data_IF_342586962257
#
_entry.id   IF_342586962257
#
_cell.length_a   1.000
_cell.length_b   1.000
_cell.length_c   1.000
_cell.angle_alpha   90.00
_cell.angle_beta   90.00
_cell.angle_gamma   90.00
#
_symmetry.space_group_name_H-M   'P 1'
#
loop_
_entity.id
_entity.type
_entity.pdbx_description
1 polymer ?
#
# COMPACT_ATOMS: atom_id res chain seq x y z
N UNK A 1 14.66 -1.22 -19.49
CA UNK A 1 14.75 -0.03 -19.60
C UNK A 1 15.47 0.36 -18.42
N UNK A 2 16.85 0.65 -18.49
CA UNK A 2 17.97 1.12 -17.50
C UNK A 2 17.07 2.63 -16.77
N UNK A 3 17.40 3.25 -15.55
CA UNK A 3 17.13 3.92 -14.46
C UNK A 3 17.97 4.18 -13.74
N UNK A 4 17.78 5.37 -13.30
CA UNK A 4 18.48 6.23 -12.46
C UNK A 4 18.27 5.87 -10.84
N UNK A 5 19.14 4.63 -10.35
CA UNK A 5 18.72 4.51 -8.79
C UNK A 5 19.25 5.44 -7.87
N UNK A 6 20.37 6.30 -8.05
CA UNK A 6 20.21 7.38 -7.04
C UNK A 6 19.03 8.79 -6.96
N UNK A 7 18.91 9.21 -8.02
CA UNK A 7 17.50 9.52 -8.62
C UNK A 7 16.94 9.69 -7.95
N UNK A 8 16.18 7.97 -8.06
CA UNK A 8 14.76 7.60 -7.60
C UNK A 8 15.44 7.71 -6.20
N UNK A 9 16.37 7.00 -5.23
CA UNK A 9 16.89 7.44 -3.76
C UNK A 9 16.59 8.77 -3.61
N UNK A 10 16.94 9.70 -4.45
CA UNK A 10 17.36 11.10 -3.99
C UNK A 10 15.96 11.66 -3.76
N UNK A 11 15.08 11.64 -4.85
CA UNK A 11 14.05 12.21 -5.33
C UNK A 11 12.64 11.34 -4.93
N UNK A 12 12.57 10.09 -5.01
CA UNK A 12 11.43 9.73 -4.41
C UNK A 12 10.86 8.94 -5.08
N UNK A 13 11.03 9.69 -6.87
CA UNK A 13 10.39 8.93 -7.89
C UNK A 13 11.25 9.21 -9.50
N UNK A 14 10.88 8.61 -10.14
CA UNK A 14 11.13 9.10 -11.37
C UNK A 14 9.82 9.01 -12.11
N UNK A 15 10.51 10.37 -13.30
CA UNK A 15 8.90 10.10 -14.58
C UNK A 15 10.05 9.44 -15.78
N UNK A 16 9.22 8.19 -16.74
CA UNK A 16 9.94 7.88 -17.23
C UNK A 16 9.22 7.92 -18.86
N UNK A 17 9.86 8.21 -20.00
CA UNK A 17 8.76 8.63 -20.75
C UNK A 17 9.09 7.24 -21.96
N UNK A 18 7.82 7.36 -22.80
CA UNK A 18 7.57 5.88 -23.72
C UNK A 18 7.45 4.60 -22.68
N UNK A 19 7.15 4.35 -22.09
CA UNK A 19 6.78 3.56 -21.05
C UNK A 19 5.96 2.82 -21.74
N UNK A 20 4.72 3.03 -22.39
CA UNK A 20 3.60 2.90 -23.52
C UNK A 20 4.32 3.68 -24.72
N UNK A 21 5.80 2.47 -25.83
CA UNK A 21 5.81 2.46 -26.59
C UNK A 21 4.86 3.57 -27.75
N UNK A 22 4.86 4.66 -28.61
CA UNK A 22 3.82 5.06 -29.67
C UNK A 22 3.01 3.97 -30.22
N UNK A 23 3.75 3.21 -30.54
CA UNK A 23 3.56 2.22 -31.75
C UNK A 23 2.13 1.26 -30.98
N UNK A 24 2.64 1.00 -29.19
CA UNK A 24 1.37 0.19 -28.97
C UNK A 24 0.33 1.16 -28.11
N UNK A 25 0.75 2.63 -28.17
CA UNK A 25 -0.24 3.27 -27.24
C UNK A 25 -1.83 3.19 -27.64
N UNK A 26 -2.05 3.26 -28.92
CA UNK A 26 -3.72 2.91 -29.36
C UNK A 26 -4.24 1.51 -29.12
N UNK A 27 -3.41 0.67 -29.21
CA UNK A 27 -3.77 -0.98 -28.46
C UNK A 27 -4.16 -0.82 -27.14
N UNK A 28 -3.11 -0.34 -26.26
CA UNK A 28 -3.55 -0.09 -24.85
C UNK A 28 -4.55 0.71 -24.33
N UNK A 29 -5.09 1.84 -25.40
CA UNK A 29 -6.12 2.46 -25.22
C UNK A 29 -7.06 1.61 -25.52
N UNK A 30 -7.43 1.08 -26.55
CA UNK A 30 -8.88 0.43 -26.75
C UNK A 30 -8.55 -0.62 -25.85
N UNK A 31 -7.83 -1.23 -25.56
CA UNK A 31 -7.48 -2.50 -24.01
C UNK A 31 -8.40 -1.66 -22.94
N UNK A 32 -7.69 -0.42 -22.49
CA UNK A 32 -8.53 0.41 -21.28
C UNK A 32 -10.01 0.53 -22.08
N UNK A 33 -10.46 0.98 -22.97
CA UNK A 33 -11.64 1.31 -23.31
C UNK A 33 -12.41 0.33 -22.89
N UNK A 34 -12.16 -0.96 -23.77
CA UNK A 34 -13.18 -2.51 -23.42
C UNK A 34 -13.30 -2.30 -22.05
N UNK A 35 -11.89 -2.52 -21.31
CA UNK A 35 -12.71 -2.65 -19.83
C UNK A 35 -13.56 -1.87 -18.95
N UNK A 36 -13.45 -0.41 -19.56
CA UNK A 36 -14.16 0.73 -19.03
C UNK A 36 -16.06 0.41 -19.54
N UNK A 37 -15.90 0.14 -21.07
CA UNK A 37 -17.03 0.05 -21.05
C UNK A 37 -17.99 -1.51 -20.54
N UNK A 38 -17.32 -2.54 -20.50
CA UNK A 38 -17.65 -3.32 -19.19
C UNK A 38 -18.08 -2.77 -18.06
N UNK A 39 -17.25 -2.32 -17.29
CA UNK A 39 -17.72 -1.64 -15.79
C UNK A 39 -18.50 -0.94 -15.86
N UNK A 40 -18.89 0.00 -16.54
CA UNK A 40 -20.33 0.82 -17.06
C UNK A 40 -21.33 -0.05 -17.36
N UNK A 41 -21.62 -0.96 -18.08
CA UNK A 41 -22.17 -2.40 -18.26
C UNK A 41 -22.76 -2.87 -17.00
N UNK A 42 -21.82 -4.06 -16.69
CA UNK A 42 -21.65 -3.89 -15.19
C UNK A 42 -22.55 -3.06 -13.96
N UNK A 43 -22.33 -2.13 -13.88
CA UNK A 43 -22.18 -0.35 -12.84
C UNK A 43 -24.46 -0.30 -13.67
N UNK A 44 -24.46 -0.08 -14.51
CA UNK A 44 -25.87 -0.39 -15.24
C UNK A 44 -26.33 -1.42 -14.30
N UNK A 45 -26.26 -2.40 -14.71
CA UNK A 45 -26.64 -4.14 -14.57
C UNK A 45 -26.82 -4.26 -12.94
N UNK A 46 -26.03 -3.85 -12.17
CA UNK A 46 -26.17 -3.54 -11.03
C UNK A 46 -26.90 -2.57 -9.85
N UNK A 47 -27.33 -2.04 -10.75
CA UNK A 47 -28.24 -0.80 -10.39
C UNK A 47 -29.64 -1.23 -9.35
N UNK A 48 -29.83 -1.31 -8.25
CA UNK A 48 -31.31 -1.44 -7.72
C UNK A 48 -32.26 0.04 -7.94
N UNK A 49 -33.48 -0.51 -7.38
CA UNK A 49 -34.87 0.60 -7.74
C UNK A 49 -34.16 1.40 -6.76
N UNK A 50 -34.50 2.60 -7.13
CA UNK A 50 -34.10 4.10 -6.31
C UNK A 50 -32.45 4.46 -6.32
N UNK A 51 -31.68 3.42 -7.45
CA UNK A 51 -30.19 4.18 -7.71
C UNK A 51 -29.86 5.54 -8.49
N UNK A 52 -29.56 5.87 -8.85
CA UNK A 52 -28.88 7.17 -9.75
C UNK A 52 -28.74 6.38 -10.94
N UNK A 53 -29.58 7.01 -12.03
CA UNK A 53 -28.91 6.57 -13.98
C UNK A 53 -27.73 5.89 -13.78
N UNK A 54 -27.30 4.76 -14.55
CA UNK A 54 -25.60 4.65 -14.98
C UNK A 54 -24.97 4.04 -13.58
N UNK A 55 -25.70 3.37 -12.40
CA UNK A 55 -25.15 3.03 -11.39
C UNK A 55 -23.82 4.04 -10.59
N UNK A 56 -22.90 3.35 -9.75
CA UNK A 56 -22.02 4.04 -9.42
C UNK A 56 -20.86 4.52 -10.00
N UNK A 57 -20.42 3.87 -10.99
CA UNK A 57 -19.75 4.06 -12.23
C UNK A 57 -19.62 5.53 -12.43
N UNK A 58 -21.07 6.37 -12.50
CA UNK A 58 -21.15 7.42 -13.14
C UNK A 58 -21.43 8.89 -11.99
N UNK A 59 -21.77 7.86 -10.75
CA UNK A 59 -21.63 8.70 -9.46
C UNK A 59 -20.36 9.02 -8.96
N UNK A 60 -19.29 7.95 -9.01
CA UNK A 60 -18.14 8.26 -8.63
C UNK A 60 -16.94 9.18 -9.33
N UNK A 61 -16.13 9.71 -8.30
CA UNK A 61 -15.26 10.75 -8.63
C UNK A 61 -14.50 10.34 -9.31
N UNK A 62 -13.57 9.51 -9.37
CA UNK A 62 -12.90 8.43 -9.45
C UNK A 62 -13.04 7.04 -10.07
N UNK A 63 -14.10 6.70 -11.52
CA UNK A 63 -14.00 5.37 -11.28
C UNK A 63 -12.98 4.75 -11.60
N UNK A 64 -12.62 3.61 -11.69
CA UNK A 64 -12.22 2.82 -11.85
C UNK A 64 -11.88 1.11 -12.23
N UNK A 65 -11.06 0.69 -12.60
CA UNK A 65 -10.61 -0.76 -13.36
C UNK A 65 -10.29 -1.69 -12.13
N UNK A 66 -11.00 -2.65 -12.27
CA UNK A 66 -9.82 -3.68 -11.05
C UNK A 66 -8.95 -4.63 -12.00
N UNK A 67 -8.73 -5.88 -11.98
CA UNK A 67 -8.28 -7.08 -12.15
C UNK A 67 -9.47 -7.58 -12.69
N UNK A 68 -10.75 -7.30 -12.06
CA UNK A 68 -12.39 -8.56 -12.23
C UNK A 68 -12.66 -7.67 -13.39
N UNK A 69 -12.11 -6.89 -14.03
CA UNK A 69 -12.16 -5.80 -15.48
C UNK A 69 -12.06 -6.95 -16.81
N UNK A 70 -10.60 -7.62 -15.88
CA UNK A 70 -10.24 -8.13 -17.51
C UNK A 70 -10.54 -9.99 -17.84
N UNK A 71 -10.46 -9.27 -19.48
CA UNK A 71 -11.14 -10.42 -20.25
C UNK A 71 -10.16 -11.21 -21.20
N UNK A 72 -10.84 -12.40 -22.08
CA UNK A 72 -9.89 -12.69 -22.92
C UNK A 72 -9.34 -11.49 -23.81
N UNK A 73 -10.04 -10.45 -24.42
CA UNK A 73 -9.78 -10.04 -25.10
C UNK A 73 -8.89 -8.83 -24.31
N UNK A 74 -8.79 -8.59 -23.20
CA UNK A 74 -8.29 -7.30 -22.67
C UNK A 74 -7.07 -8.26 -21.58
N UNK A 75 -6.67 -9.30 -21.61
CA UNK A 75 -5.40 -10.45 -20.67
C UNK A 75 -4.51 -9.48 -21.79
N UNK A 76 -4.03 -9.20 -22.00
CA UNK A 76 -2.54 -8.43 -22.53
C UNK A 76 -1.78 -7.34 -22.05
N UNK A 77 -2.86 -6.69 -21.63
CA UNK A 77 -2.34 -5.70 -20.34
C UNK A 77 -1.93 -5.86 -19.09
N UNK A 78 -1.81 -7.50 -18.93
CA UNK A 78 -1.13 -8.05 -17.77
C UNK A 78 0.61 -8.18 -18.76
N UNK A 79 0.66 -8.79 -19.97
CA UNK A 79 1.55 -8.79 -20.31
C UNK A 79 2.57 -7.50 -20.61
N UNK A 80 1.78 -6.34 -20.96
CA UNK A 80 2.29 -4.83 -20.56
C UNK A 80 2.76 -4.62 -19.14
N UNK A 81 1.85 -5.44 -17.78
CA UNK A 81 2.31 -5.23 -16.74
C UNK A 81 3.39 -5.80 -16.33
N UNK A 82 3.80 -7.55 -17.07
CA UNK A 82 4.68 -8.06 -16.75
C UNK A 82 6.10 -7.67 -17.21
N UNK A 83 6.04 -6.71 -18.29
CA UNK A 83 7.08 -6.03 -19.24
C UNK A 83 8.29 -5.73 -18.86
N UNK A 84 9.37 -5.54 -19.73
CA UNK A 84 10.65 -4.94 -19.30
C UNK A 84 10.77 -3.10 -19.09
N UNK A 85 9.47 -2.22 -19.07
CA UNK A 85 9.21 -1.21 -19.19
C UNK A 85 8.64 -0.96 -18.00
N UNK A 86 8.01 -1.56 -17.20
CA UNK A 86 7.36 -1.61 -16.18
C UNK A 86 7.84 -2.78 -14.30
N UNK A 87 7.89 -3.80 -14.77
CA UNK A 87 8.19 -4.40 -13.98
C UNK A 87 10.08 -5.01 -14.01
N UNK A 88 10.44 -4.87 -15.19
CA UNK A 88 12.08 -4.75 -15.52
C UNK A 88 12.50 -3.61 -14.71
N UNK A 89 12.41 -2.49 -14.89
CA UNK A 89 11.83 -1.38 -14.45
C UNK A 89 12.07 -1.41 -12.69
N UNK A 90 10.86 -2.20 -11.99
CA UNK A 90 10.32 -2.20 -10.57
C UNK A 90 11.31 -2.97 -10.01
N UNK A 91 11.49 -4.31 -10.78
CA UNK A 91 13.05 -5.40 -10.24
C UNK A 91 14.10 -4.33 -9.94
N UNK A 92 14.61 -3.52 -11.03
CA UNK A 92 15.69 -2.58 -10.97
C UNK A 92 15.66 -1.36 -9.72
N UNK A 93 14.35 -1.20 -9.20
CA UNK A 93 14.25 -0.26 -8.12
C UNK A 93 14.33 -1.03 -6.81
N UNK A 94 13.26 -1.92 -6.75
CA UNK A 94 12.79 -2.77 -5.64
C UNK A 94 14.23 -4.12 -5.36
N UNK A 95 15.37 -3.75 -6.09
CA UNK A 95 16.69 -4.61 -6.20
C UNK A 95 16.28 -6.18 -6.28
N UNK A 96 15.14 -6.65 -6.73
CA UNK A 96 14.59 -7.55 -6.79
C UNK A 96 14.21 -7.91 -7.91
N UNK A 97 14.51 -9.17 -8.62
CA UNK A 97 14.53 -9.83 -9.92
C UNK A 97 13.24 -10.96 -9.83
N UNK A 98 12.77 -10.78 -8.59
CA UNK A 98 11.85 -12.06 -8.56
C UNK A 98 10.41 -10.94 -7.68
N UNK A 99 10.34 -9.24 -8.28
CA UNK A 99 9.23 -8.51 -7.78
C UNK A 99 8.64 -8.95 -8.24
N UNK A 100 6.83 -9.16 -7.78
CA UNK A 100 5.79 -9.27 -8.13
C UNK A 100 5.14 -8.34 -8.13
N UNK A 101 3.81 -8.51 -9.45
CA UNK A 101 2.91 -7.50 -9.52
C UNK A 101 1.78 -7.71 -8.46
N UNK A 102 1.64 -7.06 -7.78
CA UNK A 102 0.37 -7.01 -6.67
C UNK A 102 -0.89 -6.84 -7.16
N UNK A 103 -1.11 -5.54 -7.94
CA UNK A 103 -2.13 -4.67 -8.42
C UNK A 103 -1.95 -4.39 -9.64
N UNK A 104 -3.07 -4.23 -10.74
CA UNK A 104 -2.96 -3.85 -11.85
C UNK A 104 -4.61 -3.04 -12.28
N UNK A 105 -4.73 -1.96 -12.37
CA UNK A 105 -6.29 -1.42 -12.57
C UNK A 105 -5.61 0.28 -13.41
N UNK A 106 -7.15 0.83 -13.51
CA UNK A 106 -6.29 1.85 -14.30
C UNK A 106 -7.99 3.40 -13.31
N UNK A 107 -7.33 4.04 -13.47
CA UNK A 107 -7.52 5.40 -12.90
C UNK A 107 -8.94 6.42 -14.12
N UNK A 108 -9.67 6.12 -13.97
CA UNK A 108 -10.72 7.03 -14.87
C UNK A 108 -11.14 8.35 -14.82
N UNK A 109 -11.23 9.05 -15.79
CA UNK A 109 -12.20 10.74 -15.77
C UNK A 109 -13.52 10.00 -15.36
N UNK A 110 -14.40 10.95 -14.42
CA UNK A 110 -15.15 11.11 -14.31
C UNK A 110 -16.42 11.76 -14.95
N UNK A 111 -17.52 11.77 -15.04
CA UNK A 111 -18.57 12.63 -16.28
C UNK A 111 -18.25 13.79 -15.60
N UNK A 112 -18.48 14.29 -14.17
CA UNK A 112 -18.65 15.41 -14.02
C UNK A 112 -17.28 15.90 -13.09
N UNK A 113 -16.90 17.64 -12.87
CA UNK A 113 -15.81 17.80 -11.98
C UNK A 113 -16.50 17.96 -10.69
N UNK A 114 -15.25 16.74 -9.82
CA UNK A 114 -15.46 16.57 -8.72
C UNK A 114 -14.51 17.57 -7.78
N UNK A 115 -13.36 18.13 -8.33
CA UNK A 115 -12.47 18.76 -7.62
C UNK A 115 -11.80 18.24 -6.67
N UNK A 116 -11.06 18.78 -5.71
CA UNK A 116 -9.99 17.76 -4.94
C UNK A 116 -10.00 16.66 -4.14
N UNK A 117 -9.31 15.78 -4.12
CA UNK A 117 -8.98 15.05 -3.23
C UNK A 117 -7.77 15.53 -1.51
N UNK A 118 -7.42 14.98 -1.31
CA UNK A 118 -6.48 14.84 -0.15
C UNK A 118 -5.26 14.36 -0.16
N UNK A 119 -4.13 15.47 0.00
CA UNK A 119 -2.47 14.78 0.31
C UNK A 119 -2.68 13.65 0.51
N UNK A 120 -1.70 12.67 0.68
CA UNK A 120 -1.62 11.78 1.35
C UNK A 120 -0.27 10.49 0.87
N UNK A 121 -0.02 9.67 2.20
CA UNK A 121 1.04 8.68 1.42
C UNK A 121 0.08 7.20 1.43
N UNK A 122 0.81 6.62 0.74
CA UNK A 122 -0.55 4.99 0.78
C UNK A 122 0.35 4.14 1.42
N UNK A 123 0.08 4.82 2.98
CA UNK A 123 0.61 4.23 4.15
C UNK A 123 0.25 4.70 5.47
N UNK A 124 0.03 3.46 6.47
CA UNK A 124 -0.95 3.51 7.35
C UNK A 124 0.31 3.77 9.09
N UNK A 125 0.77 4.48 9.38
CA UNK A 125 1.01 3.91 10.83
C UNK A 125 0.86 3.16 11.69
N UNK A 126 -0.64 3.16 11.69
CA UNK A 126 -1.57 2.37 12.77
C UNK A 126 -1.51 1.04 12.42
N UNK A 127 -1.67 0.69 10.83
CA UNK A 127 -1.39 -0.46 10.57
C UNK A 127 -0.28 -0.95 10.14
N UNK A 128 0.67 -0.10 9.54
CA UNK A 128 2.01 -0.56 9.26
C UNK A 128 3.10 -0.46 10.62
N UNK A 129 3.92 0.76 10.14
CA UNK A 129 4.93 0.76 11.20
C UNK A 129 5.04 2.22 11.57
N UNK A 130 5.73 3.22 12.48
CA UNK A 130 5.58 4.23 12.53
C UNK A 130 6.38 4.67 10.99
N UNK A 131 6.12 5.83 10.78
CA UNK A 131 6.39 7.10 9.53
C UNK A 131 8.32 7.02 9.13
N UNK A 132 8.59 7.49 10.48
CA UNK A 132 10.28 7.61 10.45
C UNK A 132 11.02 6.09 10.06
N UNK A 133 10.56 5.00 11.32
CA UNK A 133 10.87 4.00 10.77
C UNK A 133 10.89 3.83 9.88
N UNK A 134 9.57 3.36 8.44
CA UNK A 134 9.61 3.19 7.36
C UNK A 134 10.64 3.66 6.53
N UNK A 135 10.50 4.98 6.46
CA UNK A 135 11.35 5.85 5.71
C UNK A 135 12.98 5.73 5.82
N UNK A 136 13.63 5.26 7.17
CA UNK A 136 14.90 5.25 7.44
C UNK A 136 15.28 3.76 7.09
N UNK A 137 14.12 2.85 7.20
CA UNK A 137 14.74 1.37 6.68
C UNK A 137 14.48 1.65 5.29
N UNK A 138 13.80 2.01 4.90
CA UNK A 138 13.55 2.60 3.29
C UNK A 138 15.10 2.82 2.73
N UNK A 139 15.30 4.08 3.35
CA UNK A 139 16.63 4.89 2.71
C UNK A 139 18.02 3.59 3.03
N UNK A 140 17.64 2.75 3.90
CA UNK A 140 19.04 2.28 4.27
C UNK A 140 19.22 0.83 3.38
N UNK A 141 18.27 0.49 2.91
CA UNK A 141 18.29 -0.92 2.03
C UNK A 141 17.59 -0.58 0.58
N UNK A 142 16.56 -0.88 -0.14
CA UNK A 142 15.64 -0.54 -1.00
C UNK A 142 14.32 -0.56 -0.78
N UNK A 143 13.41 0.21 -1.40
CA UNK A 143 12.18 0.49 -1.45
C UNK A 143 11.44 -1.36 -1.30
N UNK A 144 10.49 -1.63 -0.32
CA UNK A 144 9.75 -2.96 -0.40
C UNK A 144 8.73 -2.63 -1.33
N UNK A 145 8.34 -1.79 -1.51
CA UNK A 145 6.78 -1.68 -2.64
C UNK A 145 7.00 -0.28 -3.34
N UNK A 146 6.38 -0.49 -4.50
CA UNK A 146 6.48 0.87 -5.71
C UNK A 146 5.51 0.51 -6.68
N UNK A 147 4.47 2.17 -6.76
CA UNK A 147 3.37 2.27 -6.95
C UNK A 147 3.85 3.06 -8.88
N UNK A 148 2.96 3.09 -9.39
CA UNK A 148 2.70 3.41 -11.18
C UNK A 148 1.79 3.95 -11.57
N UNK A 149 1.74 5.70 -12.02
CA UNK A 149 1.07 5.94 -12.69
C UNK A 149 1.74 5.83 -14.21
N UNK A 150 0.66 5.36 -15.38
CA UNK A 150 1.00 4.91 -16.76
C UNK A 150 -0.22 5.64 -17.55
N UNK A 151 0.35 7.03 -17.63
CA UNK A 151 -0.65 7.84 -18.80
C UNK A 151 -0.69 7.58 -20.14
N UNK A 152 -2.06 7.22 -20.67
CA UNK A 152 -2.70 6.72 -21.70
C UNK A 152 -3.03 7.87 -22.57
N UNK A 153 -3.23 9.12 -21.69
CA UNK A 153 -3.30 10.65 -22.62
C UNK A 153 -2.73 11.49 -21.68
N UNK A 154 -2.17 12.86 -21.86
CA UNK A 154 -1.35 13.98 -21.65
C UNK A 154 -2.28 14.00 -20.27
N UNK A 155 -1.75 13.50 -18.93
CA UNK A 155 -1.88 14.12 -17.33
C UNK A 155 -1.13 14.68 -16.84
N UNK A 156 -1.85 15.41 -15.40
CA UNK A 156 -0.60 16.80 -14.98
C UNK A 156 -1.49 16.54 -13.66
N UNK A 157 -2.67 15.62 -13.53
CA UNK A 157 -3.54 15.56 -12.20
C UNK A 157 -3.01 15.45 -11.16
N UNK A 158 -2.15 14.64 -11.38
CA UNK A 158 -0.85 13.65 -10.04
C UNK A 158 0.23 14.71 -9.61
N UNK A 159 -0.22 15.00 -8.28
CA UNK A 159 1.42 15.92 -8.00
C UNK A 159 1.71 15.25 -6.72
N UNK A 160 3.30 15.07 -6.41
CA UNK A 160 4.22 14.83 -5.40
C UNK A 160 4.47 15.78 -4.99
N UNK A 161 5.30 15.34 -3.69
CA UNK A 161 5.90 16.13 -3.11
C UNK A 161 7.49 15.73 -2.55
N UNK A 162 8.28 16.21 -3.49
CA UNK A 162 9.44 15.37 -3.91
C UNK A 162 10.63 14.98 -2.32
N UNK A 163 11.28 13.95 -2.16
CA UNK A 163 11.85 13.77 -0.90
C UNK A 163 11.18 13.66 0.46
N UNK A 164 9.75 13.50 0.32
CA UNK A 164 9.26 12.67 1.34
C UNK A 164 8.62 11.67 1.58
N UNK A 165 9.25 10.69 0.88
CA UNK A 165 9.28 9.40 1.11
C UNK A 165 10.61 9.25 2.04
N UNK A 166 11.66 9.89 2.23
CA UNK A 166 12.93 10.24 3.43
C UNK A 166 13.05 11.15 4.56
N UNK A 167 12.23 12.31 3.91
CA UNK A 167 11.97 13.28 5.26
C UNK A 167 10.45 13.37 5.98
N UNK A 168 10.03 13.43 6.80
CA UNK A 168 9.30 13.82 7.52
C UNK A 168 8.27 14.71 7.30
N UNK A 169 6.81 15.16 7.05
CA UNK A 169 6.42 16.15 6.59
C UNK A 169 7.03 17.10 8.27
N UNK A 170 7.34 18.61 7.50
CA UNK A 170 7.69 19.97 8.81
C UNK A 170 6.38 20.15 8.64
N UNK A 171 6.36 20.86 10.37
CA UNK A 171 5.49 21.65 11.33
C UNK A 171 4.59 22.44 10.60
N UNK A 172 5.27 22.96 9.11
CA UNK A 172 4.29 24.05 8.18
C UNK A 172 3.42 23.25 7.65
N UNK A 173 3.66 22.02 7.16
CA UNK A 173 3.08 20.78 6.18
C UNK A 173 2.00 20.32 7.16
N UNK A 174 2.48 20.30 8.47
CA UNK A 174 1.32 19.35 9.16
C UNK A 174 0.53 20.10 9.54
N UNK A 175 0.53 21.83 10.11
CA UNK A 175 -0.28 22.46 10.18
C UNK A 175 -0.79 22.76 9.05
N UNK A 176 -0.42 22.74 7.64
CA UNK A 176 -1.66 23.13 6.46
C UNK A 176 -2.62 22.03 6.44
N UNK A 177 -1.54 20.36 6.58
CA UNK A 177 -2.27 19.48 6.53
C UNK A 177 -3.90 19.21 7.68
N UNK A 178 -3.76 19.83 8.43
CA UNK A 178 -4.51 20.08 9.90
C UNK A 178 -5.56 21.12 9.13
N UNK A 179 -5.39 21.93 8.71
CA UNK A 179 -6.41 22.89 8.47
C UNK A 179 -6.88 22.46 7.34
N UNK A 180 -6.43 22.07 5.59
CA UNK A 180 -6.78 21.70 4.65
C UNK A 180 -5.93 20.72 4.00
N UNK A 181 -5.85 19.75 3.99
CA UNK A 181 -5.53 18.37 3.53
C UNK A 181 -5.73 18.35 1.28
N UNK A 182 -6.69 19.75 1.20
CA UNK A 182 -6.95 19.58 0.02
C UNK A 182 -6.54 20.65 -1.24
N UNK A 183 -5.50 21.79 -0.27
CA UNK A 183 -4.70 22.86 -0.81
C UNK A 183 -3.37 22.39 -1.28
N UNK A 184 -2.75 23.07 -2.06
CA UNK A 184 -1.59 22.90 -2.66
C UNK A 184 -0.16 22.51 -1.59
N UNK A 185 0.44 21.78 -1.14
CA UNK A 185 1.75 21.48 -0.16
C UNK A 185 2.74 22.49 -0.60
N UNK A 186 3.46 23.07 -0.07
CA UNK A 186 4.67 23.60 -0.27
C UNK A 186 5.49 22.62 -0.46
N UNK A 187 6.56 22.85 -1.56
CA UNK A 187 7.16 22.19 -2.49
C UNK A 187 6.52 21.16 -3.15
N UNK A 188 5.11 21.09 -3.35
CA UNK A 188 4.34 20.08 -4.27
C UNK A 188 4.46 20.33 -5.47
N UNK A 189 4.57 19.31 -6.49
CA UNK A 189 5.07 20.13 -7.73
C UNK A 189 3.91 18.79 -9.03
N UNK A 190 3.41 19.24 -10.27
CA UNK A 190 2.51 18.49 -11.11
C UNK A 190 4.01 17.42 -11.57
N UNK A 191 3.53 16.26 -11.57
CA UNK A 191 3.71 14.82 -12.42
C UNK A 191 3.69 15.15 -13.85
N UNK A 192 3.83 15.72 -14.66
CA UNK A 192 3.80 16.17 -16.14
C UNK A 192 3.99 14.89 -16.79
N UNK A 193 2.93 14.39 -17.48
CA UNK A 193 3.04 13.15 -18.49
C UNK A 193 2.69 12.89 -19.44
N UNK A 194 3.60 12.95 -20.50
CA UNK A 194 2.72 12.24 -21.84
C UNK A 194 1.84 11.46 -22.22
N UNK A 195 1.36 11.74 -22.98
CA UNK A 195 0.45 9.95 -23.85
C UNK A 195 1.89 8.78 -24.01
N UNK A 196 2.02 7.63 -23.25
CA UNK A 196 2.98 6.76 -23.06
C UNK A 196 3.69 7.07 -21.89
N UNK A 197 3.97 8.17 -21.24
CA UNK A 197 4.84 8.10 -20.19
C UNK A 197 4.57 8.19 -18.90
N UNK A 198 5.37 7.53 -18.08
CA UNK A 198 4.95 7.19 -16.49
C UNK A 198 5.36 8.08 -15.21
N UNK A 199 4.92 7.77 -13.82
CA UNK A 199 5.39 7.98 -13.19
C UNK A 199 5.71 6.89 -12.01
N UNK A 200 7.38 6.78 -11.52
CA UNK A 200 6.97 5.64 -10.48
C UNK A 200 7.30 5.93 -9.16
N UNK A 201 7.12 5.69 -8.07
CA UNK A 201 7.58 6.34 -6.95
C UNK A 201 7.09 4.94 -5.63
N UNK A 202 7.57 4.98 -4.65
CA UNK A 202 7.04 4.53 -3.50
C UNK A 202 6.29 4.34 -2.75
N UNK A 203 5.19 3.84 -2.09
CA UNK A 203 3.90 4.13 -0.98
C UNK A 203 4.39 5.35 0.19
N UNK A 204 5.65 5.37 0.32
CA UNK A 204 6.03 6.33 1.51
C UNK A 204 5.87 7.61 0.80
N UNK A 205 6.47 8.12 -0.57
CA UNK A 205 6.15 9.38 -1.00
C UNK A 205 4.60 9.78 -1.12
N UNK A 206 4.63 11.36 -0.23
CA UNK A 206 3.47 11.99 -0.15
C UNK A 206 3.07 12.93 -1.56
N UNK A 207 1.99 12.65 -2.08
CA UNK A 207 0.96 13.00 -3.39
C UNK A 207 -0.45 13.22 -2.81
N UNK A 208 -0.71 13.71 -4.36
CA UNK A 208 -2.26 14.41 -4.27
C UNK A 208 -2.90 14.28 -5.60
N UNK A 209 -3.56 13.86 -5.78
CA UNK A 209 -4.54 13.70 -7.19
C UNK A 209 -5.27 14.96 -7.09
N UNK A 210 -4.68 16.63 -7.41
CA UNK A 210 -5.28 17.67 -7.35
C UNK A 210 -6.28 17.96 -7.64
N UNK A 211 -7.12 18.54 -8.91
CA UNK A 211 -8.36 18.48 -9.48
C UNK A 211 -8.89 17.41 -10.25
N UNK A 212 -9.61 17.09 -9.92
CA UNK A 212 -10.19 15.95 -10.53
C UNK A 212 -11.38 16.90 -11.76
N UNK A 213 -11.25 16.71 -12.94
CA UNK A 213 -11.89 17.45 -13.94
C UNK A 213 -12.76 16.10 -14.84
N UNK A 214 -13.88 16.58 -15.99
CA UNK A 214 -14.32 15.66 -17.06
C UNK A 214 -13.26 15.82 -18.05
N UNK A 215 -12.05 16.55 -17.75
CA UNK A 215 -10.80 15.63 -18.79
C UNK A 215 -10.65 14.80 -18.85
N UNK A 216 -10.98 14.09 -19.80
CA UNK A 216 -10.90 12.64 -20.36
C UNK A 216 -9.52 12.38 -20.07
N UNK A 217 -9.21 11.25 -19.38
CA UNK A 217 -7.82 10.61 -18.76
C UNK A 217 -8.10 9.25 -18.39
N UNK A 218 -7.13 8.35 -18.78
CA UNK A 218 -7.36 7.26 -18.42
C UNK A 218 -5.57 7.31 -17.59
N UNK A 219 -5.19 6.42 -17.05
CA UNK A 219 -4.09 6.36 -16.13
C UNK A 219 -3.81 4.87 -15.66
N UNK A 220 -3.30 3.66 -16.16
CA UNK A 220 -3.42 2.46 -15.78
C UNK A 220 -2.17 2.53 -14.24
N UNK A 221 -3.19 2.43 -12.95
CA UNK A 221 -2.25 1.71 -11.57
C UNK A 221 -1.66 0.85 -11.34
N UNK A 222 -0.42 0.34 -11.28
CA UNK A 222 0.27 -0.62 -11.05
C UNK A 222 1.19 -0.74 -9.68
N UNK A 223 1.29 -1.51 -9.04
CA UNK A 223 1.57 -1.97 -7.83
C UNK A 223 2.98 -3.09 -8.20
N UNK A 224 4.40 -3.09 -7.43
CA UNK A 224 4.97 -3.95 -7.19
C UNK A 224 5.86 -4.09 -6.27
N UNK A 225 5.60 -5.40 -5.19
CA UNK A 225 6.70 -5.73 -4.68
C UNK A 225 7.71 -6.43 -4.37
N UNK A 226 8.62 -6.46 -3.74
CA UNK A 226 9.70 -7.20 -3.56
C UNK A 226 9.21 -8.50 -2.57
N UNK A 227 10.15 -9.71 -2.58
CA UNK A 227 9.77 -10.99 -1.80
C UNK A 227 11.80 -11.07 -1.30
N UNK A 228 12.85 -10.48 -2.10
CA UNK A 228 13.91 -10.95 -1.41
C UNK A 228 14.99 -9.67 -1.24
N UNK A 229 14.63 -9.11 -1.67
CA UNK A 229 15.00 -7.72 -0.93
C UNK A 229 15.47 -7.54 0.11
N UNK A 230 16.25 -6.57 0.89
CA UNK A 230 17.04 -6.53 2.04
C UNK A 230 16.14 -5.99 2.92
N UNK A 231 14.79 -5.56 2.44
CA UNK A 231 13.09 -5.32 3.36
C UNK A 231 12.35 -6.07 3.48
N UNK A 232 12.05 -6.61 4.16
CA UNK A 232 10.63 -6.81 4.73
C UNK A 232 9.24 -5.86 4.47
N UNK A 233 8.51 -5.94 3.38
CA UNK A 233 8.04 -5.28 2.81
C UNK A 233 6.83 -4.79 3.66
N UNK A 234 6.80 -3.35 3.32
CA UNK A 234 4.93 -2.72 3.99
C UNK A 234 3.81 -3.25 3.65
N UNK A 235 3.92 -3.68 2.12
CA UNK A 235 2.62 -3.76 1.98
C UNK A 235 2.56 -5.74 1.57
N UNK A 236 1.46 -5.64 2.10
CA UNK A 236 1.10 -7.49 1.98
C UNK A 236 0.03 -7.92 0.92
N UNK A 237 -0.69 -7.38 0.32
CA UNK A 237 -1.26 -7.27 -0.94
C UNK A 237 -1.06 -7.83 -2.06
N UNK A 238 -1.05 -9.35 -2.60
CA UNK A 238 -1.18 -9.78 -3.39
C UNK A 238 -2.76 -10.11 -4.28
N UNK A 239 -3.30 -9.22 -5.14
CA UNK A 239 -4.99 -9.34 -5.48
C UNK A 239 -4.85 -10.27 -6.73
N UNK A 240 -3.70 -10.30 -7.09
CA UNK A 240 -3.63 -11.32 -8.15
C UNK A 240 -3.56 -12.87 -7.67
N UNK A 241 -3.48 -13.06 -6.66
CA UNK A 241 -3.46 -14.01 -5.86
C UNK A 241 -4.74 -14.51 -5.46
N UNK A 242 -6.02 -13.90 -5.44
CA UNK A 242 -7.06 -14.00 -4.65
C UNK A 242 -7.75 -13.63 -5.48
N UNK A 243 -7.72 -12.97 -6.82
CA UNK A 243 -8.10 -12.63 -7.99
C UNK A 243 -8.07 -13.41 -9.46
N UNK A 244 -8.26 -15.20 -9.28
CA UNK A 244 -6.93 -15.80 -10.13
C UNK A 244 -8.43 -15.70 -11.56
N UNK A 245 -9.38 -15.33 -11.26
CA UNK A 245 -10.38 -15.82 -12.38
C UNK A 245 -10.09 -15.02 -13.55
N UNK A 246 -9.10 -14.38 -14.09
CA UNK A 246 -7.95 -13.77 -15.58
C UNK A 246 -6.99 -14.78 -15.36
N UNK A 247 -6.84 -15.27 -14.63
CA UNK A 247 -5.49 -16.50 -14.95
C UNK A 247 -5.71 -17.23 -16.15
N UNK A 248 -6.75 -17.89 -16.26
CA UNK A 248 -7.07 -18.30 -17.60
C UNK A 248 -6.87 -17.62 -19.06
N UNK A 249 -6.57 -16.02 -19.24
CA UNK A 249 -6.52 -15.59 -20.28
C UNK A 249 -5.57 -15.31 -20.39
N UNK A 250 -4.56 -14.89 -19.90
CA UNK A 250 -3.32 -14.47 -19.23
C UNK A 250 -2.60 -15.30 -20.07
N UNK A 251 -1.51 -14.93 -21.12
CA UNK A 251 0.07 -15.64 -21.77
C UNK A 251 0.77 -16.72 -20.88
N UNK A 252 0.93 -17.55 -21.47
CA UNK A 252 2.15 -18.83 -20.63
C UNK A 252 3.54 -18.26 -19.76
N UNK A 253 3.75 -17.29 -20.50
CA UNK A 253 4.76 -15.98 -19.77
C UNK A 253 4.01 -15.68 -18.05
N UNK A 254 3.49 -14.64 -18.82
CA UNK A 254 2.38 -14.46 -17.11
C UNK A 254 1.89 -15.18 -16.86
N UNK A 255 1.43 -16.29 -16.98
CA UNK A 255 0.60 -17.49 -15.81
C UNK A 255 1.97 -17.83 -15.26
N UNK A 256 3.01 -18.08 -15.86
CA UNK A 256 4.56 -18.63 -14.92
C UNK A 256 5.41 -17.40 -14.25
N UNK A 257 4.90 -16.46 -14.20
CA UNK A 257 5.36 -15.08 -13.79
C UNK A 257 4.15 -15.02 -12.37
N UNK A 258 3.48 -15.15 -12.43
CA UNK A 258 2.28 -14.83 -11.49
C UNK A 258 2.11 -15.99 -10.47
N UNK A 259 2.02 -16.99 -10.83
CA UNK A 259 2.32 -18.31 -10.33
C UNK A 259 3.58 -18.24 -9.46
N UNK A 260 4.77 -17.70 -10.17
CA UNK A 260 6.27 -17.62 -9.13
C UNK A 260 5.93 -16.82 -8.06
N UNK A 261 4.86 -15.62 -8.26
CA UNK A 261 4.74 -14.76 -7.01
C UNK A 261 3.82 -15.44 -6.05
N UNK A 262 2.98 -16.17 -6.24
CA UNK A 262 2.25 -17.08 -5.90
C UNK A 262 2.56 -17.57 -4.61
N UNK A 263 3.82 -18.33 -5.51
CA UNK A 263 4.77 -19.14 -4.18
C UNK A 263 6.22 -18.92 -3.13
N UNK A 264 6.22 -17.31 -3.70
CA UNK A 264 6.85 -16.66 -3.10
C UNK A 264 5.97 -15.88 -1.50
N UNK A 265 4.94 -15.73 -1.84
CA UNK A 265 4.11 -15.39 -1.27
C UNK A 265 3.43 -16.40 0.03
N UNK A 266 3.36 -17.25 -0.66
CA UNK A 266 3.25 -18.53 0.32
C UNK A 266 4.14 -18.77 1.30
N UNK A 267 5.54 -19.00 0.88
CA UNK A 267 7.18 -19.25 1.62
C UNK A 267 7.00 -18.12 2.78
N UNK A 268 6.78 -16.86 1.83
CA UNK A 268 6.72 -15.70 3.48
C UNK A 268 5.91 -15.87 4.31
N UNK A 269 4.65 -15.79 4.06
CA UNK A 269 3.77 -16.22 5.19
C UNK A 269 4.02 -17.69 5.96
N UNK A 270 4.34 -18.81 5.46
CA UNK A 270 5.16 -19.49 6.32
C UNK A 270 6.80 -19.05 6.87
N UNK A 271 7.37 -18.30 6.33
CA UNK A 271 8.57 -17.61 7.10
C UNK A 271 7.92 -16.75 8.31
N UNK A 272 7.47 -16.34 7.97
CA UNK A 272 6.13 -15.18 9.29
C UNK A 272 5.41 -16.48 10.61
N UNK A 273 5.06 -17.40 10.09
CA UNK A 273 4.59 -18.32 10.83
C UNK A 273 5.60 -18.96 11.67
N UNK A 274 6.71 -19.50 11.22
CA UNK A 274 7.95 -19.87 11.64
C UNK A 274 8.45 -18.68 12.61
N UNK A 275 8.57 -17.86 12.19
CA UNK A 275 8.98 -16.59 13.43
C UNK A 275 7.98 -16.51 14.69
N UNK A 276 6.68 -16.68 14.19
CA UNK A 276 5.93 -16.63 15.65
C UNK A 276 5.66 -17.56 15.98
N UNK A 277 6.36 -18.69 15.32
CA UNK A 277 6.20 -19.98 16.59
C UNK A 277 7.53 -20.34 17.75
N UNK A 278 8.49 -19.20 16.88
CA UNK A 278 10.01 -19.44 17.39
C UNK A 278 9.56 -18.10 19.21
N UNK A 279 8.75 -17.53 18.45
CA UNK A 279 8.36 -16.74 20.27
C UNK A 279 7.05 -16.90 20.58
N UNK A 280 6.54 -17.85 20.14
CA UNK A 280 5.63 -18.66 21.34
C UNK A 280 6.48 -19.77 22.10
N UNK A 281 7.86 -20.26 21.55
CA UNK A 281 8.82 -21.24 22.35
C UNK A 281 9.51 -20.47 23.32
N UNK A 282 9.57 -19.20 22.98
CA UNK A 282 10.33 -18.19 23.71
C UNK A 282 11.92 -18.72 23.25
N UNK A 283 12.21 -19.26 21.82
CA UNK A 283 13.54 -19.64 21.21
C UNK A 283 14.13 -18.10 20.46
N UNK A 284 14.67 -17.19 21.62
CA UNK A 284 15.03 -16.40 21.20
C UNK A 284 16.47 -16.48 19.75
N UNK A 285 16.84 -17.37 19.72
CA UNK A 285 17.62 -17.22 18.65
C UNK A 285 17.29 -17.94 17.49
N UNK A 286 16.25 -18.37 17.19
CA UNK A 286 15.22 -19.17 16.11
C UNK A 286 14.78 -17.75 15.57
N UNK A 287 14.21 -16.90 16.59
CA UNK A 287 13.48 -15.57 16.60
C UNK A 287 14.32 -14.78 15.41
N UNK A 288 15.62 -14.40 15.92
CA UNK A 288 16.60 -13.63 15.78
C UNK A 288 17.01 -13.94 14.01
N UNK A 289 17.29 -15.19 13.54
CA UNK A 289 17.62 -15.91 12.33
C UNK A 289 16.78 -16.10 11.66
N UNK A 290 15.21 -15.95 11.91
CA UNK A 290 13.95 -15.92 11.25
C UNK A 290 13.62 -14.50 10.78
N UNK A 291 14.09 -13.83 11.30
CA UNK A 291 13.92 -12.06 11.36
C UNK A 291 14.77 -11.68 10.70
N UNK A 292 15.90 -12.42 10.50
CA UNK A 292 16.85 -12.14 9.86
C UNK A 292 16.54 -12.50 8.28
N UNK A 293 16.22 -13.27 8.25
CA UNK A 293 15.31 -13.95 6.87
C UNK A 293 14.55 -13.30 6.07
N UNK A 294 13.15 -12.91 6.95
CA UNK A 294 12.37 -12.14 6.80
C UNK A 294 12.62 -10.42 6.40
N UNK A 295 14.62 -10.23 6.83
CA UNK A 295 14.49 -9.02 6.55
C UNK A 295 15.98 -9.22 6.88
N UNK A 296 16.61 -9.65 5.34
CA UNK A 296 17.86 -9.48 5.47
C UNK A 296 19.05 -8.22 6.08
N UNK A 297 18.21 -6.78 5.59
CA UNK A 297 19.32 -5.62 5.94
C UNK A 297 19.37 -5.75 7.14
N UNK A 298 20.16 -4.97 8.04
CA UNK A 298 20.62 -5.11 9.14
C UNK A 298 20.08 -4.15 10.13
N UNK A 299 19.95 -2.82 9.27
CA UNK A 299 19.30 -1.44 9.59
C UNK A 299 17.82 -2.10 9.53
N UNK A 300 16.64 -1.44 10.03
CA UNK A 300 15.49 -1.36 9.92
C UNK A 300 15.04 -2.90 10.66
N UNK A 301 15.39 -3.70 10.82
CA UNK A 301 14.73 -4.97 11.41
C UNK A 301 13.92 -4.54 12.78
N UNK A 302 13.82 -3.44 13.86
CA UNK A 302 12.82 -3.64 14.19
C UNK A 302 11.62 -3.16 13.64
N UNK A 303 11.40 -2.26 12.89
CA UNK A 303 10.13 -1.71 11.52
C UNK A 303 9.67 -3.32 11.11
N UNK A 304 10.78 -4.31 11.39
CA UNK A 304 9.68 -5.78 10.51
C UNK A 304 9.41 -6.03 12.04
N UNK A 305 9.41 -5.98 13.28
CA UNK A 305 9.12 -6.60 14.19
C UNK A 305 7.88 -6.07 14.66
N UNK A 306 7.86 -4.17 14.31
CA UNK A 306 6.63 -3.87 14.32
C UNK A 306 5.20 -4.24 13.38
N UNK A 307 6.20 -4.44 12.19
CA UNK A 307 4.75 -5.11 11.45
C UNK A 307 4.59 -6.54 11.29
N UNK A 308 5.66 -7.14 11.94
CA UNK A 308 4.83 -8.59 12.75
C UNK A 308 3.74 -8.31 13.84
N UNK A 309 3.94 -7.28 14.71
CA UNK A 309 3.17 -6.68 16.07
C UNK A 309 1.95 -6.51 15.28
N UNK A 310 1.51 -5.53 14.31
CA UNK A 310 0.37 -5.24 13.58
C UNK A 310 -0.17 -6.59 13.35
N UNK A 311 0.49 -7.57 12.58
CA UNK A 311 -0.45 -9.17 11.91
C UNK A 311 -0.54 -9.91 13.47
N UNK A 312 0.05 -10.08 14.09
CA UNK A 312 -0.45 -10.31 14.73
C UNK A 312 -1.32 -10.30 16.32
N UNK A 313 -1.65 -8.62 16.06
CA UNK A 313 -3.05 -7.98 16.35
C UNK A 313 -3.87 -8.49 16.27
N UNK A 314 -3.93 -8.69 14.68
CA UNK A 314 -4.97 -8.77 14.10
C UNK A 314 -5.70 -10.64 14.14
N UNK A 315 -4.12 -11.41 14.31
CA UNK A 315 -4.50 -12.66 14.65
C UNK A 315 -5.02 -13.31 15.92
N UNK A 316 -4.68 -11.82 16.89
CA UNK A 316 -5.48 -11.95 18.34
C UNK A 316 -6.34 -11.60 18.58
N UNK A 317 -7.06 -10.40 17.80
CA UNK A 317 -8.17 -10.14 17.72
C UNK A 317 -9.28 -11.35 16.83
N UNK A 318 -8.94 -12.17 16.08
CA UNK A 318 -9.55 -13.25 15.66
C UNK A 318 -9.89 -14.60 16.52
N UNK A 319 -9.03 -14.62 17.44
CA UNK A 319 -9.14 -15.48 18.43
C UNK A 319 -9.90 -15.20 19.57
N UNK A 320 -10.57 -13.77 19.40
CA UNK A 320 -11.62 -13.10 20.74
C UNK A 320 -12.71 -14.12 20.63
N UNK A 321 -13.46 -14.74 21.83
CA UNK A 321 -14.88 -15.70 22.12
C UNK A 321 -15.96 -14.60 20.77
N UNK A 322 -15.89 -13.55 21.07
CA UNK A 322 -16.94 -12.94 20.15
C UNK A 322 -16.77 -12.91 18.99
N UNK A 323 -15.73 -12.57 18.20
CA UNK A 323 -15.10 -12.32 17.19
C UNK A 323 -14.81 -13.90 16.55
N UNK A 324 -14.78 -14.81 16.64
CA UNK A 324 -14.41 -16.19 16.64
C UNK A 324 -15.57 -16.84 15.97
N UNK A 325 -16.78 -16.31 16.75
CA UNK A 325 -17.86 -16.77 16.19
C UNK A 325 -18.94 -16.28 15.11
N UNK A 326 -18.77 -14.71 14.54
CA UNK A 326 -18.65 -14.30 13.30
C UNK A 326 -18.21 -15.16 12.12
N UNK A 327 -18.77 -14.76 11.19
CA UNK A 327 -18.63 -15.21 9.90
C UNK A 327 -17.29 -14.54 9.47
N UNK A 328 -16.58 -14.71 8.13
CA UNK A 328 -15.77 -14.59 7.56
C UNK A 328 -16.19 -13.06 6.99
N UNK A 329 -17.35 -12.53 6.34
CA UNK A 329 -18.06 -11.81 5.87
C UNK A 329 -18.33 -10.89 7.34
N UNK A 330 -18.41 -10.86 8.31
CA UNK A 330 -18.74 -10.17 9.08
C UNK A 330 -17.75 -9.67 9.74
N UNK A 331 -16.23 -10.75 9.90
CA UNK A 331 -15.06 -10.18 10.22
C UNK A 331 -14.07 -9.55 9.58
N UNK A 332 -14.61 -8.96 8.40
CA UNK A 332 -13.67 -8.60 7.72
C UNK A 332 -13.67 -7.40 7.80
N UNK A 333 -14.72 -6.23 7.56
CA UNK A 333 -14.67 -4.61 8.08
C UNK A 333 -13.83 -4.56 9.26
N UNK A 334 -13.85 -5.46 10.72
CA UNK A 334 -13.20 -5.75 11.46
C UNK A 334 -11.30 -5.60 11.67
N UNK A 335 -10.84 -6.33 10.22
CA UNK A 335 -9.58 -6.91 10.45
C UNK A 335 -8.88 -6.13 9.27
N UNK A 336 -9.75 -5.60 7.88
CA UNK A 336 -9.36 -5.34 6.88
C UNK A 336 -8.40 -4.21 6.98
N UNK A 337 -7.49 -3.75 5.72
CA UNK A 337 -6.82 -3.21 5.41
C UNK A 337 -5.32 -3.57 5.28
N UNK A 338 -4.65 -3.09 5.76
CA UNK A 338 -3.11 -3.99 5.92
C UNK A 338 -2.39 -4.36 7.22
N UNK A 339 -1.87 -5.74 6.99
CA UNK A 339 -2.23 -6.39 5.82
C UNK A 339 -4.23 -6.68 5.72
N UNK A 340 -4.36 -7.34 4.34
CA UNK A 340 -5.84 -7.64 4.12
C UNK A 340 -6.12 -8.43 4.71
N UNK A 341 -7.95 -8.66 4.87
CA UNK A 341 -8.64 -9.43 5.42
C UNK A 341 -8.33 -10.97 4.96
N UNK A 342 -8.16 -11.33 3.77
CA UNK A 342 -8.09 -12.59 3.37
C UNK A 342 -7.00 -13.22 4.12
N UNK A 343 -5.54 -12.37 4.06
CA UNK A 343 -4.28 -12.49 4.39
C UNK A 343 -4.33 -12.95 6.26
N UNK A 344 -4.61 -11.77 6.98
CA UNK A 344 -5.19 -12.31 8.32
C UNK A 344 -5.98 -13.46 8.44
N UNK A 345 -6.92 -13.54 8.12
CA UNK A 345 -7.65 -14.96 7.95
C UNK A 345 -6.86 -16.78 7.70
N UNK A 346 -6.25 -15.97 6.65
CA UNK A 346 -5.01 -17.02 6.51
C UNK A 346 -3.99 -17.65 7.49
N UNK A 347 -3.18 -16.33 8.11
CA UNK A 347 -2.32 -16.55 9.17
C UNK A 347 -3.23 -16.61 10.25
N UNK A 348 -4.67 -16.38 11.06
CA UNK A 348 -5.33 -16.53 11.83
C UNK A 348 -5.40 -18.38 12.01
N UNK A 349 -5.67 -18.85 10.93
CA UNK A 349 -5.95 -20.37 10.84
C UNK A 349 -4.80 -21.43 11.14
N UNK A 350 -3.59 -20.56 11.33
CA UNK A 350 -2.00 -21.49 11.36
C UNK A 350 -1.85 -21.63 12.97
N UNK A 351 -2.80 -20.41 14.11
CA UNK A 351 -2.42 -20.86 15.13
C UNK A 351 -3.58 -21.40 16.08
N UNK A 352 -3.43 -21.55 17.26
CA UNK A 352 -4.03 -21.88 18.07
C UNK A 352 -4.61 -20.49 19.04
N UNK A 353 -6.00 -20.67 20.09
CA UNK A 353 -5.84 -19.61 20.83
C UNK A 353 -4.89 -19.09 21.86
N UNK A 354 -4.27 -20.78 22.58
CA UNK A 354 -3.11 -20.64 23.58
C UNK A 354 -1.83 -19.69 22.76
N UNK A 355 -1.97 -19.99 21.11
CA UNK A 355 -0.20 -19.33 20.81
C UNK A 355 -0.41 -18.01 20.90
N UNK A 356 -2.06 -17.84 20.02
CA UNK A 356 -2.41 -16.06 19.95
C UNK A 356 -1.89 -15.43 21.13
N UNK A 357 -2.65 -15.88 22.71
CA UNK A 357 -2.75 -14.91 23.86
C UNK A 357 -0.90 -15.39 24.22
N UNK A 358 -0.29 -16.27 23.85
CA UNK A 358 1.18 -15.69 24.17
C UNK A 358 1.92 -14.52 23.14
N UNK A 359 1.58 -14.49 21.76
CA UNK A 359 1.71 -13.76 20.86
C UNK A 359 1.68 -12.10 21.63
N UNK A 360 0.49 -12.32 22.16
CA UNK A 360 -0.18 -10.90 22.85
C UNK A 360 0.54 -10.87 23.67
N UNK A 361 0.82 -11.41 24.19
CA UNK A 361 1.81 -11.15 25.80
C UNK A 361 3.47 -10.74 25.27
N UNK A 362 3.53 -11.59 24.32
CA UNK A 362 4.98 -11.27 23.70
C UNK A 362 5.05 -10.08 23.36
N UNK A 363 4.22 -9.34 22.43
CA UNK A 363 4.56 -8.18 21.91
C UNK A 363 3.42 -7.25 22.70
N UNK A 364 3.11 -6.84 23.89
CA UNK A 364 2.79 -6.24 24.90
C UNK A 364 3.29 -4.93 25.38
N UNK A 365 4.10 -5.06 25.74
CA UNK A 365 5.44 -3.73 26.01
C UNK A 365 5.58 -2.88 24.51
N UNK A 366 5.50 -3.42 23.49
CA UNK A 366 5.89 -3.03 21.90
C UNK A 366 4.40 -2.15 21.83
N UNK A 367 3.40 -3.10 22.06
CA UNK A 367 2.09 -2.22 21.86
C UNK A 367 1.70 -0.86 22.19
N UNK A 368 2.38 -0.93 23.75
CA UNK A 368 2.09 -0.08 24.72
C UNK A 368 2.75 1.27 24.58
N UNK A 369 3.96 1.05 23.91
CA UNK A 369 5.12 2.26 23.52
C UNK A 369 4.89 2.91 22.46
N UNK A 370 3.84 2.10 21.50
CA UNK A 370 3.39 2.43 20.15
C UNK A 370 2.14 3.22 20.33
N UNK A 371 1.46 2.85 21.49
CA UNK A 371 -0.16 3.53 21.77
C UNK A 371 0.29 4.76 22.46
N UNK A 372 1.58 4.87 23.67
CA UNK A 372 1.53 6.21 24.11
C UNK A 372 2.22 6.99 23.34
N UNK A 373 2.86 6.56 22.01
CA UNK A 373 3.07 7.95 21.07
C UNK A 373 2.47 8.19 20.16
N UNK A 374 1.60 7.24 19.74
CA UNK A 374 -0.05 7.59 18.93
C UNK A 374 -1.06 8.64 19.89
N UNK A 375 -0.66 8.01 21.29
CA UNK A 375 -1.67 9.42 22.60
C UNK A 375 -1.61 10.46 22.55
N UNK A 376 0.11 10.64 22.29
CA UNK A 376 0.88 11.80 22.48
C UNK A 376 0.76 12.36 21.15
N UNK A 377 0.83 12.13 20.39
CA UNK A 377 0.64 12.89 18.66
C UNK A 377 -0.37 12.97 18.31
N UNK A 378 -1.77 11.96 19.34
CA UNK A 378 -3.55 13.09 18.90
C UNK A 378 -3.45 13.76 19.72
N UNK A 379 -2.81 13.94 21.13
CA UNK A 379 -2.99 15.31 22.10
C UNK A 379 -2.44 16.43 21.76
N UNK A 380 -1.00 16.40 21.32
CA UNK A 380 -0.58 17.37 20.51
C UNK A 380 -0.61 17.84 19.62
N UNK A 381 -1.27 17.49 18.59
CA UNK A 381 -1.72 17.80 17.09
C UNK A 381 -3.52 18.11 17.10
N UNK A 382 -4.32 17.57 18.32
CA UNK A 382 -5.33 18.10 18.79
C UNK A 382 -5.29 18.83 19.02
N UNK A 383 -4.78 19.45 20.36
CA UNK A 383 -4.49 20.26 20.82
C UNK A 383 -4.31 22.20 19.73
N UNK A 384 -2.98 21.68 18.81
CA UNK A 384 -3.28 22.13 17.68
C UNK A 384 -3.93 23.11 16.68
N UNK A 385 -4.83 21.73 16.39
CA UNK A 385 -5.87 21.85 15.31
C UNK A 385 -7.32 22.52 16.38
N UNK A 386 -7.29 23.32 17.75
CA UNK A 386 -8.32 23.46 17.88
C UNK A 386 -7.75 24.98 18.21
N UNK A 387 -6.77 25.01 18.17
CA UNK A 387 -5.71 26.52 17.57
C UNK A 387 -6.15 27.14 16.25
N UNK A 388 -5.76 26.15 15.59
CA UNK A 388 -5.76 26.37 14.16
C UNK A 388 -6.99 26.53 13.69
N UNK A 389 -8.39 25.92 14.29
CA UNK A 389 -9.93 25.84 13.64
C UNK A 389 -10.71 26.04 14.63
N UNK A 390 -10.65 26.90 15.78
CA UNK A 390 -11.69 26.98 16.82
C UNK A 390 -12.97 26.63 16.73
N UNK A 391 -13.74 26.52 15.59
CA UNK A 391 -14.81 26.50 15.42
C UNK A 391 -15.62 24.74 14.96
N UNK A 392 -14.24 24.58 14.71
CA UNK A 392 -14.57 22.77 14.28
C UNK A 392 -15.14 22.02 14.91
N UNK A 393 -16.32 21.51 14.60
CA UNK A 393 -17.36 20.62 15.25
C UNK A 393 -16.51 19.52 15.65
N UNK A 394 -15.40 18.57 14.99
CA UNK A 394 -14.98 17.24 15.38
C UNK A 394 -13.57 17.50 15.37
N UNK A 395 -12.71 16.60 16.43
CA UNK A 395 -11.36 16.86 16.39
C UNK A 395 -10.56 16.49 14.90
N UNK A 396 -9.71 16.39 15.01
CA UNK A 396 -8.71 15.50 13.25
C UNK A 396 -8.51 14.07 13.48
N UNK A 397 -8.99 13.63 12.41
CA UNK A 397 -9.38 12.04 12.09
C UNK A 397 -7.56 11.82 12.15
N UNK A 398 -7.46 11.12 13.07
CA UNK A 398 -5.69 10.92 12.72
C UNK A 398 -5.40 9.18 12.03
N UNK A 399 -6.75 8.68 11.89
CA UNK A 399 -6.71 7.59 10.90
C UNK A 399 -7.59 7.61 9.26
N UNK A 400 -7.80 9.36 9.33
CA UNK A 400 -8.08 9.21 7.71
C UNK A 400 -6.69 9.18 6.91
N UNK A 401 -7.30 9.08 6.04
CA UNK A 401 -5.60 9.58 4.48
C UNK A 401 -4.79 10.36 4.62
N UNK A 402 -5.18 11.74 5.10
CA UNK A 402 -3.98 12.77 5.32
C UNK A 402 -3.27 12.58 6.10
N UNK A 403 -3.69 12.10 7.16
CA UNK A 403 -3.24 12.24 8.54
C UNK A 403 -2.49 11.00 9.25
N UNK A 404 -3.15 9.95 8.53
CA UNK A 404 -2.62 8.07 9.23
C UNK A 404 -0.91 8.16 9.25
N UNK A 405 -0.56 9.23 8.66
CA UNK A 405 1.30 8.88 9.09
C UNK A 405 1.14 10.03 9.54
N UNK A 406 0.70 10.95 10.84
CA UNK A 406 1.28 12.11 11.78
C UNK A 406 1.50 10.91 13.11
N UNK A 407 1.21 10.17 12.99
CA UNK A 407 2.17 8.83 14.10
C UNK A 407 3.07 8.56 13.58
N UNK A 408 4.02 9.11 14.38
CA UNK A 408 5.60 9.02 14.06
C UNK A 408 6.57 9.31 15.30
N UNK A 409 6.74 8.56 15.74
CA UNK A 409 7.90 7.78 16.09
C UNK A 409 8.06 6.64 16.23
N UNK A 410 9.20 5.69 15.85
CA UNK A 410 9.94 4.46 16.23
C UNK A 410 9.96 4.51 17.56
N UNK A 411 9.40 3.32 19.14
CA UNK A 411 9.58 3.52 19.97
C UNK A 411 11.16 3.93 20.56
N UNK A 412 11.67 5.10 21.16
CA UNK A 412 12.89 5.56 21.65
C UNK A 412 13.29 4.36 22.53
N UNK A 413 14.84 4.17 22.27
CA UNK A 413 15.28 2.85 23.18
C UNK A 413 15.03 1.90 23.06
N UNK A 414 13.83 1.73 22.05
CA UNK A 414 13.83 -0.01 22.28
C UNK A 414 14.02 -0.36 20.77
N UNK A 415 14.91 -1.27 20.56
CA UNK A 415 15.34 -2.03 19.52
C UNK A 415 14.97 -3.81 19.72
N UNK A 416 15.31 -4.40 18.54
CA UNK A 416 15.67 -5.61 18.80
C UNK A 416 15.64 -6.71 20.21
N UNK A 417 16.91 -6.14 20.47
CA UNK A 417 17.19 -6.74 22.11
C UNK A 417 16.25 -6.42 22.56
N UNK A 418 15.99 -5.03 23.28
CA UNK A 418 14.92 -4.41 24.02
C UNK A 418 13.52 -5.22 24.08
N UNK A 419 13.17 -5.31 22.62
CA UNK A 419 12.21 -6.08 22.56
C UNK A 419 12.04 -7.20 23.04
N UNK A 420 12.93 -8.00 22.72
CA UNK A 420 13.11 -10.14 23.34
C UNK A 420 13.23 -9.67 24.56
N UNK A 421 14.38 -8.81 25.17
CA UNK A 421 13.93 -9.26 26.75
C UNK A 421 12.90 -8.74 27.68
N UNK A 422 11.98 -7.98 26.92
CA UNK A 422 10.94 -7.60 27.00
C UNK A 422 10.06 -8.74 27.11
N UNK A 423 10.19 -9.79 26.54
CA UNK A 423 9.43 -11.52 27.13
C UNK A 423 9.41 -12.02 28.35
N UNK A 424 8.48 -11.88 29.08
CA UNK A 424 7.87 -11.86 30.87
C UNK A 424 8.25 -13.86 30.18
N UNK A 425 8.85 -14.67 30.84
CA UNK A 425 8.82 -15.90 31.09
C UNK A 425 7.38 -16.83 31.32
#
# INVERSE_FOLDING_TARGET
MEVDLQKFRDEGYLILENVVPPEKLQDLRLTVELMVDREKARSVAECKDGDRRGGDWYQSAQPRIGLDSITAETADIIDFCLGETTLGVSAQLLQDPEAALIHCGALCSGLIDYGYTDWHRDASSAEQAPLSGMQADLMANAPGYVQWNVALYDDDVFWILPQSHKQPSTEVQRRQLLLDPRSPLQGGVPAKLRAGDAIVYPNLMMHWGSKYTSRFRRTIHIGYRSFNAEIFPYAHQLDCYHQDDFMRYVSADARVCLMRSAELYNRERDQIERTYRAMVAGDKGAFLSDLAQLHPGEVGRMVSVVLLCRIANKVVKLHQPEIAKLSVEERRPLIDGSPPAYYVENMAARFTVAEAGILAQRFAVLNKRLREDEDWVHQHYGDLYAELKPDAENPPDFESRPLRTFNSEMPEGFGVDEFINSWKE
#
